data_IF_187778867711
#
_entry.id   IF_187778867711
#
_cell.length_a   1.000
_cell.length_b   1.000
_cell.length_c   1.000
_cell.angle_alpha   90.00
_cell.angle_beta   90.00
_cell.angle_gamma   90.00
#
_symmetry.space_group_name_H-M   'P 1'
#
loop_
_entity.id
_entity.type
_entity.pdbx_description
1 polymer ?
#
# COMPACT_ATOMS: atom_id res chain seq x y z
N UNK A 1 -22.66 -13.37 -1.68
CA UNK A 1 -21.55 -12.30 -0.42
C UNK A 1 -21.05 -11.14 -1.10
N UNK A 2 -21.90 -9.87 -0.25
CA UNK A 2 -21.66 -8.45 -1.01
C UNK A 2 -20.38 -7.67 -0.01
N UNK A 3 -19.49 -7.80 -0.18
CA UNK A 3 -18.61 -6.87 0.51
C UNK A 3 -18.69 -5.67 1.09
N UNK A 4 -18.19 -5.96 2.57
CA UNK A 4 -18.34 -4.99 3.69
C UNK A 4 -16.65 -4.24 3.82
N UNK A 5 -16.99 -3.14 4.01
CA UNK A 5 -15.98 -2.60 4.12
C UNK A 5 -15.11 -2.45 5.57
N UNK A 6 -13.98 -2.05 6.01
CA UNK A 6 -13.75 -1.92 7.52
C UNK A 6 -14.03 -0.78 8.17
N UNK A 7 -13.14 0.47 6.97
CA UNK A 7 -13.01 1.49 7.68
C UNK A 7 -14.10 2.72 6.75
N UNK A 8 -14.30 3.45 7.37
CA UNK A 8 -15.04 4.45 7.20
C UNK A 8 -15.11 5.21 6.02
N UNK A 9 -14.10 5.32 5.23
CA UNK A 9 -14.24 5.88 3.48
C UNK A 9 -14.27 4.78 2.67
N UNK A 10 -14.38 5.44 1.47
CA UNK A 10 -15.30 4.92 0.22
C UNK A 10 -14.12 4.05 -0.23
N UNK A 11 -14.67 2.75 -0.34
CA UNK A 11 -13.37 1.62 -0.82
C UNK A 11 -13.33 1.57 -2.76
N UNK A 12 -12.81 2.28 -3.57
CA UNK A 12 -13.47 2.25 -5.05
C UNK A 12 -12.00 1.11 -5.40
N UNK A 13 -12.33 -0.06 -6.00
CA UNK A 13 -11.49 -0.89 -7.02
C UNK A 13 -11.53 -0.69 -8.30
N UNK A 14 -10.36 -0.33 -8.91
CA UNK A 14 -10.33 -0.10 -10.26
C UNK A 14 -9.86 -1.77 -10.92
N UNK A 15 -10.38 -1.59 -12.07
CA UNK A 15 -10.76 -2.81 -12.37
C UNK A 15 -9.52 -2.85 -14.00
N UNK A 16 -8.35 -3.45 -14.36
CA UNK A 16 -7.42 -3.48 -14.97
C UNK A 16 -8.45 -4.72 -16.27
N UNK A 17 -9.06 -4.92 -17.34
CA UNK A 17 -9.57 -5.52 -18.08
C UNK A 17 -8.67 -6.10 -18.67
N UNK A 18 -8.29 -7.36 -19.11
CA UNK A 18 -7.49 -8.26 -19.80
C UNK A 18 -7.56 -8.29 -21.28
N UNK A 19 -8.73 -7.73 -21.73
CA UNK A 19 -9.13 -7.21 -22.83
C UNK A 19 -8.14 -5.58 -23.55
N UNK A 20 -8.28 -5.07 -22.27
CA UNK A 20 -7.86 -3.00 -22.62
C UNK A 20 -6.35 -3.78 -22.49
N UNK A 21 -5.83 -4.43 -22.49
CA UNK A 21 -3.98 -4.49 -22.02
C UNK A 21 -3.62 -3.23 -21.42
N UNK A 22 -4.12 -2.51 -20.49
CA UNK A 22 -4.35 -1.37 -19.58
C UNK A 22 -3.12 -1.64 -18.71
N UNK A 23 -2.89 -2.42 -18.07
CA UNK A 23 -1.91 -2.71 -17.18
C UNK A 23 -0.54 -3.14 -17.53
N UNK A 24 -0.44 -3.92 -18.39
CA UNK A 24 0.78 -4.10 -19.12
C UNK A 24 1.04 -3.08 -20.36
N UNK A 25 0.43 -2.47 -21.05
CA UNK A 25 0.76 -1.47 -21.63
C UNK A 25 0.88 0.15 -21.50
N UNK A 26 0.72 0.24 -20.16
CA UNK A 26 0.21 1.48 -19.86
C UNK A 26 0.71 1.93 -18.35
N UNK A 27 -0.27 1.31 -17.35
CA UNK A 27 0.25 1.34 -16.22
C UNK A 27 1.39 0.86 -15.01
N UNK A 28 1.65 -0.55 -15.82
CA UNK A 28 2.70 -1.29 -14.95
C UNK A 28 4.18 -0.16 -15.81
N UNK A 29 4.16 0.11 -16.58
CA UNK A 29 5.16 0.69 -17.43
C UNK A 29 5.28 1.58 -17.13
N UNK A 30 4.49 2.65 -16.26
CA UNK A 30 4.43 4.15 -15.68
C UNK A 30 4.97 3.92 -14.22
N UNK A 31 4.58 2.62 -13.82
CA UNK A 31 4.78 2.72 -12.22
C UNK A 31 5.99 2.49 -12.43
N UNK A 32 6.70 1.39 -13.26
CA UNK A 32 8.13 1.14 -13.25
C UNK A 32 8.90 2.33 -13.07
N UNK A 33 8.88 3.38 -14.30
CA UNK A 33 9.16 4.24 -15.05
C UNK A 33 9.58 5.59 -13.50
N UNK A 34 8.24 6.06 -12.76
CA UNK A 34 7.97 6.06 -11.67
C UNK A 34 9.09 6.05 -10.31
N UNK A 35 9.32 4.31 -9.91
CA UNK A 35 10.29 3.99 -9.54
C UNK A 35 9.26 3.38 -8.49
N UNK A 36 7.71 2.78 -8.23
CA UNK A 36 7.05 1.98 -7.80
C UNK A 36 7.50 0.54 -7.54
N UNK A 37 7.25 0.42 -5.80
CA UNK A 37 7.81 -1.40 -5.99
C UNK A 37 6.05 -1.82 -6.14
N UNK A 38 6.40 -2.61 -7.19
CA UNK A 38 5.28 -3.26 -7.64
C UNK A 38 5.02 -4.95 -7.51
N UNK A 39 3.86 -5.07 -6.36
CA UNK A 39 3.51 -6.22 -5.53
C UNK A 39 2.53 -6.97 -6.63
N UNK A 40 3.21 -7.93 -7.79
CA UNK A 40 2.15 -8.72 -8.62
C UNK A 40 1.87 -9.96 -8.32
N UNK A 41 0.56 -10.21 -7.72
CA UNK A 41 0.06 -11.09 -7.08
C UNK A 41 -0.86 -12.48 -8.34
N UNK A 42 -0.64 -13.69 -8.53
CA UNK A 42 -0.72 -14.26 -9.22
C UNK A 42 -1.60 -15.16 -8.17
N UNK A 43 -3.20 -14.60 -9.11
CA UNK A 43 -5.02 -15.39 -8.12
C UNK A 43 -4.85 -16.67 -9.35
N UNK A 44 -3.81 -17.62 -10.24
CA UNK A 44 -4.38 -18.39 -10.74
C UNK A 44 -3.99 -19.61 -9.83
N UNK A 45 -5.15 -20.70 -10.13
CA UNK A 45 -4.86 -21.51 -9.42
C UNK A 45 -4.70 -21.69 -7.79
N UNK A 46 -5.38 -20.58 -6.87
CA UNK A 46 -5.18 -20.46 -5.84
C UNK A 46 -6.23 -21.55 -4.63
N UNK A 47 -5.56 -21.53 -3.76
CA UNK A 47 -5.76 -23.29 -3.14
C UNK A 47 -7.19 -22.60 -1.91
N UNK A 48 -6.47 -21.86 -1.66
CA UNK A 48 -7.48 -21.29 -0.19
C UNK A 48 -7.21 -19.80 0.47
N UNK A 49 -7.69 -19.36 1.40
CA UNK A 49 -7.40 -17.93 1.80
C UNK A 49 -5.95 -17.83 2.36
N UNK A 50 -5.36 -18.92 2.96
CA UNK A 50 -3.94 -18.77 3.43
C UNK A 50 -3.05 -18.60 2.47
N UNK A 51 -3.29 -19.51 1.08
CA UNK A 51 -2.14 -19.25 -0.40
C UNK A 51 -2.63 -17.82 -0.97
N UNK A 52 -3.88 -17.24 -0.61
CA UNK A 52 -3.79 -15.75 -1.04
C UNK A 52 -2.77 -14.83 -0.34
N UNK A 53 -2.88 -15.14 0.83
CA UNK A 53 -2.18 -14.08 1.80
C UNK A 53 -0.95 -14.24 1.47
N UNK A 54 -0.47 -16.04 1.21
CA UNK A 54 1.54 -15.80 1.53
C UNK A 54 1.43 -15.84 0.31
N UNK A 55 1.08 -15.32 -0.83
CA UNK A 55 0.95 -14.93 -2.26
C UNK A 55 1.71 -13.53 -1.97
N UNK A 56 0.57 -12.70 -1.33
CA UNK A 56 0.99 -11.23 -1.33
C UNK A 56 2.16 -11.02 -0.60
N UNK A 57 2.31 -10.96 0.72
CA UNK A 57 3.54 -11.89 1.52
C UNK A 57 5.05 -11.66 0.79
N UNK A 58 4.94 -13.22 -0.30
CA UNK A 58 5.79 -13.08 -1.13
C UNK A 58 6.33 -12.12 -2.21
N UNK A 59 5.51 -11.30 -2.73
CA UNK A 59 5.37 -10.33 -3.82
C UNK A 59 5.99 -9.17 -2.70
N UNK A 60 5.34 -8.88 -1.41
CA UNK A 60 6.15 -7.88 -0.44
C UNK A 60 7.21 -8.47 0.64
N UNK A 61 8.29 -9.45 -0.34
CA UNK A 61 9.56 -9.50 0.29
C UNK A 61 9.46 -10.41 1.38
N UNK A 62 8.30 -10.61 2.18
CA UNK A 62 8.53 -11.65 3.26
C UNK A 62 9.09 -12.87 2.82
N UNK A 63 9.39 -13.58 4.14
CA UNK A 63 10.03 -15.34 4.35
C UNK A 63 8.97 -15.72 4.20
N UNK A 64 7.91 -16.14 3.58
CA UNK A 64 7.24 -17.26 3.97
C UNK A 64 7.65 -18.86 3.98
N UNK A 65 7.29 -19.62 5.04
CA UNK A 65 7.64 -21.41 4.70
C UNK A 65 6.96 -21.46 3.27
N UNK A 66 7.92 -22.48 2.45
CA UNK A 66 6.86 -23.10 1.86
C UNK A 66 6.27 -24.46 2.28
N UNK A 67 6.45 -24.49 3.57
CA UNK A 67 5.43 -25.41 4.38
C UNK A 67 4.96 -25.05 6.04
N UNK A 68 4.54 -24.09 5.89
CA UNK A 68 4.11 -23.66 7.30
C UNK A 68 2.36 -22.96 7.14
N UNK A 69 1.66 -23.15 8.05
CA UNK A 69 0.43 -22.05 8.28
C UNK A 69 0.74 -20.73 8.65
N UNK A 70 0.31 -19.78 7.62
CA UNK A 70 0.13 -18.43 8.42
C UNK A 70 -1.42 -18.06 8.31
N UNK A 71 -1.74 -18.15 9.42
CA UNK A 71 -3.45 -17.60 9.56
C UNK A 71 -4.00 -16.01 9.00
N UNK A 72 -5.06 -15.50 8.38
CA UNK A 72 -5.65 -14.65 7.87
C UNK A 72 -5.19 -13.48 8.73
N UNK A 73 -5.07 -13.70 10.11
CA UNK A 73 -4.34 -12.50 10.90
C UNK A 73 -3.32 -12.08 10.79
N UNK A 74 -2.28 -13.02 11.01
CA UNK A 74 -0.82 -13.20 10.75
C UNK A 74 -0.76 -12.30 9.17
N UNK A 75 -1.26 -12.69 8.82
CA UNK A 75 -1.08 -12.28 7.09
C UNK A 75 -1.62 -10.30 7.34
N UNK A 76 -2.41 -9.98 8.12
CA UNK A 76 -2.72 -8.32 8.40
C UNK A 76 -1.83 -7.59 9.35
N UNK A 77 -0.98 -8.24 9.67
CA UNK A 77 -0.14 -8.35 10.60
C UNK A 77 1.06 -7.80 10.03
N UNK A 78 1.55 -8.36 9.35
CA UNK A 78 2.26 -8.49 8.57
C UNK A 78 2.81 -7.80 7.34
N UNK A 79 1.40 -6.94 6.81
CA UNK A 79 1.29 -6.29 5.94
C UNK A 79 1.19 -4.79 6.16
N UNK A 80 1.35 -4.87 7.12
CA UNK A 80 1.44 -3.19 7.92
C UNK A 80 3.02 -2.74 8.86
N UNK A 81 3.71 -3.87 8.77
CA UNK A 81 5.40 -3.82 9.00
C UNK A 81 6.53 -4.61 8.00
N UNK A 82 6.09 -3.83 6.67
CA UNK A 82 6.49 -4.18 5.31
C UNK A 82 7.66 -3.48 5.89
N UNK A 83 8.66 -4.84 5.49
CA UNK A 83 10.59 -4.00 5.87
C UNK A 83 11.23 -4.82 4.52
N UNK A 84 12.23 -4.00 4.45
CA UNK A 84 13.27 -4.58 3.13
C UNK A 84 12.70 -4.30 1.69
N UNK A 85 12.00 -3.54 1.34
CA UNK A 85 11.27 -3.13 -0.12
C UNK A 85 11.61 -1.24 0.15
N UNK A 86 11.68 -0.44 -1.29
CA UNK A 86 11.64 0.83 -1.19
C UNK A 86 10.40 1.25 -1.41
N UNK A 87 9.48 1.67 -0.99
CA UNK A 87 7.83 2.26 -1.01
C UNK A 87 8.19 3.22 -1.04
N UNK A 88 9.00 4.49 -0.84
CA UNK A 88 9.59 5.58 -1.05
C UNK A 88 8.47 6.64 -2.45
N UNK A 89 8.43 5.72 -3.60
CA UNK A 89 8.19 6.69 -4.80
C UNK A 89 6.60 5.94 -4.58
N UNK A 90 6.34 5.04 -3.60
CA UNK A 90 4.90 4.50 -4.08
C UNK A 90 4.70 2.88 -3.70
N UNK A 91 3.46 2.33 -3.66
CA UNK A 91 3.25 0.76 -3.32
C UNK A 91 2.18 0.48 -4.59
N UNK A 92 2.41 0.26 -5.04
CA UNK A 92 0.76 -0.86 -6.02
C UNK A 92 1.32 -2.62 -5.86
N UNK A 93 -0.42 -2.67 -5.83
CA UNK A 93 -0.63 -4.13 -5.32
C UNK A 93 -1.85 -4.64 -6.40
N UNK A 94 -0.81 -5.28 -7.30
CA UNK A 94 -2.17 -5.83 -8.55
C UNK A 94 -2.47 -6.96 -8.53
N UNK A 95 -3.50 -7.52 -8.12
CA UNK A 95 -4.17 -8.74 -8.57
C UNK A 95 -4.49 -9.29 -9.33
N UNK A 96 -3.52 -10.43 -10.51
CA UNK A 96 -3.71 -10.56 -11.87
C UNK A 96 -4.65 -12.19 -11.80
N UNK A 97 -5.27 -12.25 -12.47
CA UNK A 97 -6.28 -13.39 -13.23
C UNK A 97 -7.20 -13.64 -11.94
N UNK A 98 -7.60 -12.53 -11.09
CA UNK A 98 -8.62 -12.05 -9.95
C UNK A 98 -10.07 -13.30 -9.98
N UNK A 99 -10.56 -13.32 -11.59
CA UNK A 99 -11.66 -14.37 -11.56
C UNK A 99 -11.56 -15.84 -11.14
N UNK A 100 -10.25 -16.18 -11.07
CA UNK A 100 -9.67 -17.59 -11.02
C UNK A 100 -10.30 -17.97 -9.22
N UNK A 101 -10.69 -16.38 -8.06
CA UNK A 101 -11.01 -16.68 -7.37
C UNK A 101 -12.32 -16.96 -7.12
N UNK A 102 -12.42 -16.46 -8.10
CA UNK A 102 -14.41 -16.77 -8.14
C UNK A 102 -14.60 -18.22 -8.33
N UNK A 103 -13.13 -18.91 -9.04
CA UNK A 103 -14.13 -19.96 -10.05
C UNK A 103 -13.32 -21.45 -8.94
N UNK A 104 -12.20 -21.37 -7.82
CA UNK A 104 -12.14 -22.28 -7.18
C UNK A 104 -12.10 -22.65 -5.85
N UNK A 105 -11.63 -23.29 -5.12
CA UNK A 105 -12.31 -24.81 -3.90
C UNK A 105 -12.96 -23.86 -3.11
N UNK A 106 -14.03 -25.02 -2.21
CA UNK A 106 -14.62 -25.16 -1.34
C UNK A 106 -14.78 -23.80 -0.62
N UNK A 107 -13.81 -23.43 -0.24
CA UNK A 107 -13.87 -22.73 1.11
C UNK A 107 -13.52 -20.83 0.52
N UNK A 108 -13.24 -20.96 -0.94
CA UNK A 108 -13.12 -19.55 -1.47
C UNK A 108 -14.17 -18.89 -2.08
N UNK A 109 -15.27 -20.24 -2.36
CA UNK A 109 -16.84 -20.18 -2.75
C UNK A 109 -17.72 -19.21 -2.26
N UNK A 110 -18.80 -18.31 -3.03
CA UNK A 110 -19.62 -17.46 -2.76
C UNK A 110 -18.71 -15.88 -2.24
N UNK A 111 -17.27 -16.14 -2.68
CA UNK A 111 -16.53 -14.69 -2.89
C UNK A 111 -15.84 -14.09 -1.28
N UNK A 112 -15.62 -15.40 -0.68
CA UNK A 112 -15.15 -14.92 0.99
C UNK A 112 -13.09 -14.77 0.44
N UNK A 113 -13.01 -15.48 -0.68
CA UNK A 113 -11.44 -15.60 -1.20
C UNK A 113 -11.31 -13.66 -1.46
N UNK A 114 -12.19 -13.65 -2.73
CA UNK A 114 -12.55 -12.15 -2.73
C UNK A 114 -11.94 -11.22 -1.69
N UNK A 115 -13.46 -10.98 -1.07
CA UNK A 115 -13.16 -9.94 0.22
C UNK A 115 -12.27 -10.25 1.06
N UNK A 116 -11.35 -10.97 1.31
CA UNK A 116 -10.28 -11.33 2.21
C UNK A 116 -9.08 -10.08 1.48
N UNK A 117 -8.96 -10.70 0.35
CA UNK A 117 -7.91 -10.28 -0.58
C UNK A 117 -8.18 -8.99 -0.44
N UNK A 118 -9.16 -8.60 -0.72
CA UNK A 118 -9.25 -6.82 -1.23
C UNK A 118 -9.56 -6.35 0.07
N UNK A 119 -9.72 -7.13 1.49
CA UNK A 119 -9.63 -6.27 2.71
C UNK A 119 -7.58 -6.31 3.29
N UNK A 120 -7.61 -7.28 2.54
CA UNK A 120 -5.81 -6.75 2.81
C UNK A 120 -5.04 -5.63 1.88
N UNK A 121 -5.71 -5.30 0.96
CA UNK A 121 -5.60 -4.25 -0.04
C UNK A 121 -6.37 -3.08 1.03
N UNK A 122 -7.24 -2.64 1.12
CA UNK A 122 -8.19 -2.04 2.38
C UNK A 122 -7.50 -1.51 3.36
N UNK A 123 -6.83 -2.75 4.00
CA UNK A 123 -6.23 -2.75 5.41
C UNK A 123 -4.71 -1.65 5.12
N UNK A 124 -4.28 -2.48 4.11
CA UNK A 124 -2.96 -1.57 3.51
C UNK A 124 -2.99 -0.03 3.31
N UNK A 125 -3.77 0.36 2.47
CA UNK A 125 -4.45 1.77 2.18
C UNK A 125 -4.45 2.32 3.59
N UNK A 126 -5.67 1.79 4.61
CA UNK A 126 -5.45 2.64 5.80
C UNK A 126 -4.55 2.86 6.77
N UNK A 127 -3.43 2.09 6.51
CA UNK A 127 -2.34 2.15 7.57
C UNK A 127 -1.14 2.64 6.50
N UNK A 128 -0.87 2.77 5.49
CA UNK A 128 0.20 3.57 4.77
C UNK A 128 -0.23 4.79 4.42
N UNK A 129 -2.08 5.22 3.72
CA UNK A 129 -2.04 6.08 3.37
C UNK A 129 -2.86 7.35 4.09
N UNK A 130 -4.22 6.37 4.75
CA UNK A 130 -4.99 7.35 5.69
C UNK A 130 -4.48 7.70 7.13
N UNK A 131 -3.32 6.99 7.47
CA UNK A 131 -3.03 7.36 8.87
C UNK A 131 -1.85 7.63 9.36
N UNK A 132 -1.89 8.68 8.12
CA UNK A 132 -0.93 10.17 7.94
C UNK A 132 -0.21 10.63 9.53
N UNK A 133 0.75 10.08 9.34
CA UNK A 133 0.92 10.68 11.12
C UNK A 133 1.09 9.77 12.69
N UNK A 134 0.06 8.95 12.34
CA UNK A 134 -0.12 8.01 13.39
C UNK A 134 1.00 6.79 13.35
N UNK A 135 1.99 6.17 12.69
CA UNK A 135 3.11 5.20 12.30
C UNK A 135 3.99 5.93 12.88
N UNK A 136 4.72 4.66 14.08
CA UNK A 136 6.25 4.84 14.64
C UNK A 136 6.80 5.02 13.22
N UNK A 137 7.84 5.33 13.11
CA UNK A 137 9.21 5.53 12.57
C UNK A 137 8.93 5.39 11.35
N UNK A 138 7.62 5.15 10.33
CA UNK A 138 7.43 4.99 9.31
C UNK A 138 7.13 6.67 8.42
N UNK A 139 7.34 6.62 6.87
CA UNK A 139 7.02 7.84 5.82
C UNK A 139 5.68 7.58 5.53
N UNK A 140 4.64 8.47 4.79
CA UNK A 140 3.66 8.11 4.62
C UNK A 140 3.99 7.56 2.98
N UNK A 141 3.56 6.63 2.37
CA UNK A 141 3.45 5.83 1.01
C UNK A 141 1.68 5.85 0.39
N UNK A 142 2.23 6.43 -0.57
CA UNK A 142 1.32 6.08 -1.36
C UNK A 142 0.49 4.51 -2.24
N UNK A 143 -0.21 4.26 -1.55
CA UNK A 143 -0.63 2.59 -2.17
C UNK A 143 -1.68 3.23 -3.30
N UNK A 144 -1.27 2.73 -4.23
CA UNK A 144 -2.06 1.97 -5.56
C UNK A 144 -2.53 0.66 -5.55
N UNK A 145 -3.54 0.22 -6.41
CA UNK A 145 -3.72 -1.16 -6.43
C UNK A 145 -5.20 -0.86 -7.47
N UNK A 146 -5.57 -2.38 -7.44
CA UNK A 146 -6.17 -3.03 -8.66
C UNK A 146 -6.70 -4.40 -8.62
N UNK A 147 -7.54 -4.88 -9.52
CA UNK A 147 -7.46 -6.23 -10.15
C UNK A 147 -8.05 -6.30 -11.61
N UNK A 148 -6.95 -7.52 -11.88
CA UNK A 148 -7.20 -8.05 -13.25
C UNK A 148 -7.42 -8.98 -13.65
N UNK A 149 -8.82 -8.78 -14.61
CA UNK A 149 -9.78 -9.52 -14.96
C UNK A 149 -10.18 -9.60 -16.15
N UNK A 150 -10.88 -10.38 -16.90
CA UNK A 150 -11.52 -10.34 -18.35
C UNK A 150 -13.38 -9.15 -18.06
N UNK A 151 -13.16 -9.21 -18.90
CA UNK A 151 -14.65 -8.27 -18.91
C UNK A 151 -16.09 -8.70 -18.48
N UNK A 152 -16.14 -10.00 -19.11
CA UNK A 152 -16.92 -11.55 -18.84
C UNK A 152 -17.06 -11.41 -17.26
N UNK A 153 -16.64 -10.69 -16.19
CA UNK A 153 -16.52 -10.88 -14.69
C UNK A 153 -16.68 -9.83 -14.24
N UNK A 154 -16.74 -8.90 -14.93
CA UNK A 154 -17.48 -7.64 -14.19
C UNK A 154 -19.01 -7.36 -13.32
N UNK A 155 -19.75 -8.15 -13.99
CA UNK A 155 -21.02 -8.54 -13.61
C UNK A 155 -20.86 -9.01 -11.94
N UNK A 156 -20.32 -9.96 -12.10
CA UNK A 156 -19.46 -10.70 -10.64
C UNK A 156 -19.03 -10.04 -9.55
N UNK A 157 -18.20 -9.09 -10.43
CA UNK A 157 -17.45 -7.98 -9.70
C UNK A 157 -18.20 -7.20 -9.04
N UNK A 158 -19.16 -6.58 -9.62
CA UNK A 158 -19.93 -5.74 -8.98
C UNK A 158 -21.04 -6.21 -8.01
N UNK A 159 -21.59 -7.43 -8.55
CA UNK A 159 -22.17 -8.24 -7.20
C UNK A 159 -21.52 -8.41 -6.12
N UNK A 160 -20.22 -8.53 -5.71
CA UNK A 160 -19.60 -8.91 -5.25
C UNK A 160 -19.32 -7.21 -4.13
N UNK A 161 -18.58 -6.14 -5.03
CA UNK A 161 -18.20 -4.73 -4.41
C UNK A 161 -19.67 -3.56 -4.57
N UNK A 162 -20.64 -4.03 -4.82
CA UNK A 162 -21.84 -2.70 -5.49
C UNK A 162 -20.89 -2.11 -6.60
N UNK A 163 -21.87 -1.84 -7.96
CA UNK A 163 -21.23 -1.27 -8.64
C UNK A 163 -20.89 0.03 -8.59
N UNK A 164 -21.17 0.85 -7.98
CA UNK A 164 -20.42 2.14 -7.35
C UNK A 164 -19.17 2.19 -6.80
N UNK A 165 -18.75 0.78 -6.35
CA UNK A 165 -17.10 0.33 -5.89
C UNK A 165 -16.55 0.11 -6.95
N UNK A 166 -16.84 0.04 -8.15
CA UNK A 166 -16.24 -0.89 -8.98
C UNK A 166 -15.28 0.26 -9.74
N UNK A 167 -14.34 0.48 -10.76
CA UNK A 167 -13.56 1.42 -11.73
C UNK A 167 -13.30 0.67 -12.72
N UNK A 168 -13.71 0.95 -13.78
CA UNK A 168 -12.77 0.74 -14.79
C UNK A 168 -11.85 1.42 -15.28
N UNK A 169 -10.33 0.76 -14.80
CA UNK A 169 -8.96 1.55 -15.27
C UNK A 169 -8.98 1.87 -16.94
N UNK A 170 -8.16 3.21 -17.01
CA UNK A 170 -8.29 3.58 -18.14
C UNK A 170 -7.37 4.69 -18.22
N UNK A 171 -6.84 5.19 -19.59
CA UNK A 171 -6.71 6.87 -19.82
C UNK A 171 -7.20 7.54 -18.74
N UNK A 172 -6.84 8.52 -18.80
CA UNK A 172 -7.79 9.96 -18.07
C UNK A 172 -8.88 9.59 -17.17
N UNK A 173 -8.48 8.45 -16.51
CA UNK A 173 -9.25 7.99 -15.04
C UNK A 173 -8.37 9.01 -14.10
N UNK A 174 -9.10 9.09 -13.18
CA UNK A 174 -9.04 9.35 -11.84
C UNK A 174 -8.90 8.38 -10.79
N UNK A 175 -7.53 7.62 -9.68
CA UNK A 175 -8.04 6.41 -9.32
C UNK A 175 -8.01 7.10 -7.81
N UNK A 176 -8.52 6.18 -6.88
CA UNK A 176 -8.73 6.65 -5.37
C UNK A 176 -7.58 7.26 -4.96
N UNK A 177 -6.16 6.83 -5.05
CA UNK A 177 -4.59 7.49 -5.04
C UNK A 177 -4.31 8.59 -5.62
N UNK A 178 -5.03 8.93 -6.88
CA UNK A 178 -4.20 10.32 -7.42
C UNK A 178 -4.04 11.39 -6.86
N UNK A 179 -4.77 12.24 -6.08
CA UNK A 179 -4.90 12.94 -5.19
C UNK A 179 -3.66 13.16 -4.27
N UNK A 180 -3.44 11.65 -3.89
CA UNK A 180 -2.10 11.76 -2.77
C UNK A 180 -0.74 11.40 -3.78
N UNK A 181 -0.80 10.70 -4.77
CA UNK A 181 -0.03 10.73 -5.91
C UNK A 181 0.75 12.01 -6.26
N UNK A 182 -0.40 12.53 -6.50
CA UNK A 182 0.08 14.63 -7.16
C UNK A 182 0.85 15.03 -5.92
N UNK A 183 0.24 15.24 -4.95
CA UNK A 183 0.81 15.90 -3.55
C UNK A 183 2.23 15.18 -3.40
N UNK A 184 2.47 13.85 -3.20
CA UNK A 184 3.59 13.47 -3.35
C UNK A 184 5.01 13.81 -4.00
N UNK A 185 4.42 13.41 -5.81
CA UNK A 185 5.56 13.95 -6.51
C UNK A 185 5.61 15.56 -6.59
N UNK A 186 4.40 16.32 -6.06
CA UNK A 186 4.77 17.75 -5.94
C UNK A 186 5.77 17.80 -5.05
N UNK A 187 5.41 17.67 -3.93
CA UNK A 187 6.46 17.90 -2.61
C UNK A 187 7.54 17.16 -2.51
N UNK A 188 8.62 16.18 -2.81
CA UNK A 188 8.74 14.81 -3.05
C UNK A 188 8.79 14.48 -4.14
N UNK A 189 9.41 14.80 -5.21
CA UNK A 189 9.61 14.43 -6.23
C UNK A 189 10.57 12.83 -6.40
N UNK A 190 11.26 12.92 -5.09
CA UNK A 190 12.68 11.92 -5.12
C UNK A 190 12.00 10.88 -3.76
N UNK A 191 10.56 10.81 -3.76
CA UNK A 191 9.94 9.86 -2.84
C UNK A 191 9.69 10.08 -1.45
N UNK A 192 9.08 9.78 -0.38
CA UNK A 192 8.59 10.02 0.82
C UNK A 192 9.57 10.50 1.43
N UNK A 193 9.67 12.05 2.31
CA UNK A 193 10.88 12.30 3.37
C UNK A 193 10.86 11.27 4.39
N UNK A 194 11.59 11.11 4.87
CA UNK A 194 12.01 10.42 6.56
C UNK A 194 11.47 11.29 7.41
N UNK A 195 10.56 10.65 8.57
CA UNK A 195 9.82 11.17 9.40
C UNK A 195 10.51 11.99 10.41
N UNK A 196 10.27 13.08 11.08
CA UNK A 196 10.71 14.24 11.72
C UNK A 196 11.04 14.28 13.36
N UNK A 197 11.98 14.05 13.72
CA UNK A 197 12.20 13.83 15.13
C UNK A 197 12.23 15.10 16.08
N UNK A 198 12.51 15.24 17.30
CA UNK A 198 13.30 16.26 17.68
C UNK A 198 14.61 16.00 18.46
N UNK A 199 15.75 16.65 19.17
CA UNK A 199 16.57 16.73 19.77
C UNK A 199 16.61 15.80 21.06
N UNK A 200 15.60 15.19 21.41
CA UNK A 200 15.62 14.47 22.87
C UNK A 200 15.48 12.62 22.21
N UNK A 201 15.15 12.66 20.85
CA UNK A 201 14.10 11.99 19.93
C UNK A 201 12.47 11.82 20.20
N UNK A 202 12.41 12.49 20.53
CA UNK A 202 10.73 12.86 20.82
C UNK A 202 10.32 13.79 19.50
N UNK A 203 9.04 13.28 19.84
CA UNK A 203 8.26 13.80 18.50
C UNK A 203 8.15 15.62 18.38
N UNK A 204 8.20 15.71 17.16
CA UNK A 204 7.26 17.24 16.72
C UNK A 204 6.35 17.08 16.33
N UNK A 205 5.43 17.97 17.29
CA UNK A 205 4.35 17.87 16.85
C UNK A 205 2.77 17.36 17.43
N UNK A 206 3.27 16.62 18.66
CA UNK A 206 2.50 16.18 19.91
C UNK A 206 2.36 16.60 21.29
N UNK A 207 1.54 17.50 21.46
CA UNK A 207 1.17 17.42 23.04
C UNK A 207 0.17 16.25 23.39
N UNK A 208 0.64 15.25 23.97
CA UNK A 208 0.27 14.78 25.47
C UNK A 208 1.06 13.53 25.84
N UNK A 209 1.07 13.67 27.39
CA UNK A 209 1.62 12.82 28.33
C UNK A 209 1.37 11.11 27.78
N UNK A 210 2.71 10.37 27.45
CA UNK A 210 3.16 8.85 27.74
C UNK A 210 4.08 9.00 27.04
N UNK A 211 5.32 8.21 27.39
CA UNK A 211 6.70 7.94 26.96
C UNK A 211 6.68 6.30 25.94
N UNK A 212 5.99 7.25 24.98
CA UNK A 212 5.97 5.91 23.59
C UNK A 212 5.97 7.59 22.37
N UNK A 213 6.77 8.02 21.65
CA UNK A 213 6.96 8.61 21.20
C UNK A 213 6.75 8.70 19.73
N UNK A 214 5.64 8.43 18.93
CA UNK A 214 5.42 7.63 17.82
C UNK A 214 5.91 9.24 16.59
N UNK A 215 6.43 8.57 15.43
CA UNK A 215 6.73 9.67 14.23
C UNK A 215 5.79 10.04 13.44
N UNK A 216 5.40 11.62 13.06
CA UNK A 216 4.75 12.20 12.66
C UNK A 216 5.14 13.04 11.58
N UNK A 217 4.39 12.70 10.62
CA UNK A 217 4.66 13.49 9.26
C UNK A 217 4.31 15.04 8.88
N UNK A 218 5.42 15.67 9.16
CA UNK A 218 5.01 17.37 9.47
C UNK A 218 4.65 17.32 7.21
N UNK A 219 3.12 17.86 7.82
CA UNK A 219 2.42 18.36 6.49
C UNK A 219 3.37 19.49 5.73
N UNK A 220 3.87 20.21 6.34
CA UNK A 220 4.93 21.40 5.11
C UNK A 220 5.62 20.88 5.27
N UNK A 221 6.01 21.02 4.03
CA UNK A 221 7.22 20.02 2.98
C UNK A 221 8.56 20.63 3.02
N UNK A 222 8.41 22.01 3.45
CA UNK A 222 9.91 22.90 3.41
C UNK A 222 10.89 22.69 5.22
N UNK A 223 9.67 21.60 5.18
CA UNK A 223 10.83 21.29 6.72
C UNK A 223 12.05 20.45 6.09
N UNK A 224 11.56 19.28 5.04
CA UNK A 224 12.42 18.14 4.52
C UNK A 224 13.69 18.58 3.65
N UNK A 225 14.60 17.53 3.74
CA UNK A 225 15.94 18.50 2.82
C UNK A 225 15.24 17.79 0.97
N UNK A 226 14.48 16.78 1.02
CA UNK A 226 14.33 16.06 0.07
C UNK A 226 12.70 17.26 -0.81
N UNK A 227 12.58 17.92 -0.05
CA UNK A 227 11.91 19.07 -1.24
C UNK A 227 12.18 19.83 -1.20
N UNK A 228 11.87 20.05 -3.05
CA UNK A 228 12.52 21.51 -3.71
C UNK A 228 11.53 22.70 -2.92
N UNK A 229 11.35 22.97 -2.15
CA UNK A 229 10.24 23.76 -0.91
C UNK A 229 11.49 23.55 0.07
N UNK A 230 12.30 23.02 0.50
CA UNK A 230 13.28 23.19 1.60
C UNK A 230 13.80 24.77 2.15
N UNK A 231 13.11 25.04 3.29
CA UNK A 231 14.11 26.54 4.01
C UNK A 231 14.54 26.18 5.05
N UNK A 232 15.92 25.73 4.92
CA UNK A 232 16.46 25.09 6.05
C UNK A 232 16.70 26.55 7.26
N UNK A 233 16.48 27.44 7.38
CA UNK A 233 15.82 28.44 8.52
C UNK A 233 14.50 28.06 9.28
N UNK A 234 13.72 27.50 8.74
CA UNK A 234 12.68 26.95 9.31
C UNK A 234 12.78 25.64 9.78
N UNK A 235 13.73 24.63 8.73
CA UNK A 235 14.01 23.48 9.38
C UNK A 235 15.32 23.53 10.68
N UNK A 236 16.00 24.07 10.51
CA UNK A 236 16.77 24.53 11.75
C UNK A 236 16.32 24.58 13.27
N UNK A 237 14.64 25.09 13.31
CA UNK A 237 13.78 25.18 14.57
C UNK A 237 13.77 23.48 15.11
N UNK A 238 14.02 22.81 14.30
CA UNK A 238 13.33 21.43 14.63
C UNK A 238 15.18 20.42 14.21
N UNK A 239 15.05 19.09 14.94
CA UNK A 239 16.26 18.66 14.78
C UNK A 239 16.17 17.19 14.21
N UNK A 240 16.48 17.03 12.27
CA UNK A 240 16.37 16.08 11.68
C UNK A 240 17.31 15.30 12.21
N UNK A 241 17.29 14.32 12.53
CA UNK A 241 17.74 12.53 13.26
C UNK A 241 17.62 12.24 11.55
N UNK A 242 18.63 11.95 10.43
CA UNK A 242 18.83 11.32 9.37
C UNK A 242 19.22 9.61 9.79
N UNK A 243 18.21 8.76 10.09
CA UNK A 243 18.35 7.61 10.30
C UNK A 243 19.25 7.17 8.61
N UNK A 244 20.40 7.62 9.06
CA UNK A 244 21.61 6.64 8.40
C UNK A 244 21.67 5.11 8.92
N UNK A 245 20.91 4.06 8.29
CA UNK A 245 21.47 2.65 9.19
C UNK A 245 22.71 2.85 8.24
N UNK A 246 23.56 3.38 9.20
CA UNK A 246 24.74 2.37 9.62
C UNK A 246 24.58 1.06 10.03
N UNK A 247 25.11 -0.42 9.51
CA UNK A 247 25.17 -1.79 10.24
C UNK A 247 25.55 -1.36 11.51
N UNK A 248 25.48 -2.11 12.31
CA UNK A 248 26.17 -1.64 13.68
C UNK A 248 27.35 -2.63 13.47
N UNK A 249 28.63 -1.62 13.75
CA UNK A 249 29.96 -1.67 14.13
C UNK A 249 30.04 -3.66 14.62
N UNK A 250 30.15 -4.64 13.58
CA UNK A 250 30.81 -6.28 14.15
C UNK A 250 31.59 -6.33 15.39
N UNK A 251 31.75 -5.07 15.62
CA UNK A 251 33.23 -5.12 16.94
C UNK A 251 32.96 -5.08 18.27
N UNK A 252 31.50 -5.04 18.74
CA UNK A 252 30.94 -4.18 20.39
C UNK A 252 30.40 -5.66 20.71
#
# INVERSE_FOLDING_TARGET
>A
MTYEKKYKDEFIVPVFTRESRYWEQVMKPRLHQQGWYIAEVDCANVEDIEDCGTRLLRELNFKVPEHGYINAMGVKDNITDIYGINMRKGLFVFYKNFEDIFSTHPDLHQGYGAEFMLQLIEHMVYHYSDLRGYIYEEFPVVVGYGVGLPSSYIPQFEELMGAENVMIAGEGVRYPWSDFEEEQRRNFPNGAPDPLYDKYGELFGVTTHSSQTTGVYVADPRYYPESPFYDPALASKVHLVHSEFTEPDPSV
#
